data_IF_592403754381
#
_entry.id   IF_592403754381
#
_cell.length_a   1.000
_cell.length_b   1.000
_cell.length_c   1.000
_cell.angle_alpha   90.00
_cell.angle_beta   90.00
_cell.angle_gamma   90.00
#
_symmetry.space_group_name_H-M   'P 1'
#
loop_
_entity.id
_entity.type
_entity.pdbx_description
1 polymer ?
#
# COMPACT_ATOMS: atom_id res chain seq x y z
N UNK A 1 24.87 14.30 2.72
CA UNK A 1 23.53 14.31 3.98
C UNK A 1 23.53 13.06 4.18
N UNK A 2 23.40 12.37 5.55
CA UNK A 2 22.59 10.75 5.85
C UNK A 2 21.45 10.63 5.85
N UNK A 3 20.65 9.93 5.36
CA UNK A 3 19.49 9.55 5.09
C UNK A 3 18.99 9.59 6.79
N UNK A 4 17.58 10.10 6.93
CA UNK A 4 17.13 9.76 8.25
C UNK A 4 16.56 8.50 8.17
N UNK A 5 16.36 7.29 7.42
CA UNK A 5 16.19 6.05 7.19
C UNK A 5 17.62 5.30 7.99
N UNK A 6 18.57 5.86 7.64
CA UNK A 6 20.29 5.02 7.99
C UNK A 6 19.86 4.39 9.08
N UNK A 7 20.14 3.02 9.70
CA UNK A 7 19.65 2.24 10.96
C UNK A 7 19.10 1.83 11.18
N UNK A 8 17.38 2.27 10.42
CA UNK A 8 16.22 2.07 10.84
C UNK A 8 15.96 0.79 10.25
N UNK A 9 14.65 -0.04 11.37
CA UNK A 9 14.00 -1.41 10.86
C UNK A 9 12.84 -1.18 10.97
N UNK A 10 12.59 -1.63 9.19
CA UNK A 10 11.61 -2.01 8.60
C UNK A 10 10.97 -2.79 8.52
N UNK A 11 9.63 -3.14 8.06
CA UNK A 11 8.82 -4.17 7.53
C UNK A 11 7.95 -4.09 6.38
N UNK A 12 8.24 -4.66 5.11
CA UNK A 12 7.28 -4.48 3.94
C UNK A 12 6.46 -5.21 4.12
N UNK A 13 5.56 -5.31 4.15
CA UNK A 13 4.73 -6.51 3.47
C UNK A 13 4.02 -6.64 1.67
N UNK A 14 3.80 -7.50 0.71
CA UNK A 14 3.72 -7.95 0.00
C UNK A 14 4.98 -7.79 -0.79
N UNK A 15 6.21 -7.86 -0.63
CA UNK A 15 7.46 -7.74 -0.30
C UNK A 15 8.57 -8.61 -1.85
N UNK A 16 7.52 -9.40 -1.93
CA UNK A 16 8.10 -10.70 -3.06
C UNK A 16 8.10 -9.96 -4.15
N UNK A 17 7.96 -8.98 -4.97
CA UNK A 17 7.21 -8.30 -6.29
C UNK A 17 7.14 -7.06 -6.33
N UNK A 18 7.05 -6.25 -7.30
CA UNK A 18 5.76 -4.77 -7.61
C UNK A 18 6.79 -3.78 -6.50
N UNK A 19 5.66 -3.50 -6.14
CA UNK A 19 6.14 -1.75 -5.07
C UNK A 19 6.91 -1.92 -4.14
N UNK A 20 6.57 -3.72 -3.17
CA UNK A 20 7.21 -4.10 -2.10
C UNK A 20 8.43 -4.29 -1.90
N UNK A 21 9.04 -4.90 -3.12
CA UNK A 21 10.21 -5.39 -3.25
C UNK A 21 11.24 -4.17 -3.67
N UNK A 22 10.50 -3.20 -4.03
CA UNK A 22 11.40 -1.80 -4.56
C UNK A 22 11.55 -1.32 -3.16
N UNK A 23 10.72 -0.79 -2.37
CA UNK A 23 10.26 -0.32 -1.18
C UNK A 23 11.33 -0.99 -0.41
N UNK A 24 11.55 -2.59 -0.24
CA UNK A 24 12.71 -2.82 0.20
C UNK A 24 14.30 -2.71 -0.48
N UNK A 25 14.04 -2.42 -1.71
CA UNK A 25 15.28 -2.50 -1.75
C UNK A 25 16.01 -0.99 -1.76
N UNK A 26 14.68 -0.40 -1.81
CA UNK A 26 15.32 1.57 -1.58
C UNK A 26 15.63 1.75 0.25
N UNK A 27 14.88 1.34 0.68
CA UNK A 27 15.00 1.65 2.16
C UNK A 27 16.38 0.98 2.53
N UNK A 28 17.26 -0.30 1.95
CA UNK A 28 18.01 -0.65 2.23
C UNK A 28 19.63 -0.34 1.58
N UNK A 29 19.22 0.64 0.18
CA UNK A 29 20.26 1.41 -0.19
C UNK A 29 20.17 3.13 0.69
N UNK A 30 19.25 3.35 0.83
CA UNK A 30 19.38 4.48 2.19
C UNK A 30 19.56 3.75 3.54
N UNK A 31 19.95 2.30 4.10
CA UNK A 31 20.97 2.01 5.32
C UNK A 31 19.93 1.34 6.33
N UNK A 32 18.80 1.28 5.78
CA UNK A 32 17.70 0.52 6.87
C UNK A 32 18.04 -1.26 6.57
N UNK A 33 17.62 -1.58 7.87
CA UNK A 33 17.56 -3.42 7.91
C UNK A 33 15.96 -3.56 7.82
N UNK A 34 15.64 -4.65 6.65
CA UNK A 34 14.35 -4.79 6.24
C UNK A 34 13.78 -6.31 6.34
N UNK A 35 12.87 -6.53 7.17
CA UNK A 35 11.72 -7.57 7.03
C UNK A 35 11.41 -7.99 5.54
N UNK A 36 11.37 -8.30 4.54
CA UNK A 36 10.22 -8.65 3.56
C UNK A 36 9.53 -10.04 3.66
N UNK A 37 8.15 -9.64 3.64
CA UNK A 37 7.28 -10.35 4.15
C UNK A 37 6.54 -10.37 3.38
N UNK A 38 5.98 -11.82 2.55
CA UNK A 38 4.80 -12.45 1.39
C UNK A 38 4.25 -13.46 1.83
N UNK A 39 2.99 -13.91 1.28
CA UNK A 39 2.91 -14.93 0.85
C UNK A 39 3.47 -15.72 0.14
N UNK A 40 3.83 -15.80 -1.06
CA UNK A 40 4.77 -16.20 -2.14
C UNK A 40 6.57 -16.45 -1.29
N UNK A 41 6.69 -17.54 -1.60
CA UNK A 41 7.94 -18.08 -0.92
C UNK A 41 9.38 -17.73 -1.98
N UNK A 42 8.75 -16.76 -3.02
CA UNK A 42 9.79 -16.19 -4.11
C UNK A 42 10.33 -15.16 -2.89
N UNK A 43 9.33 -14.39 -2.04
CA UNK A 43 10.69 -13.36 -1.21
C UNK A 43 11.76 -14.08 -0.50
N UNK A 44 11.79 -15.16 -0.70
CA UNK A 44 13.09 -15.86 -0.07
C UNK A 44 14.27 -14.93 -0.95
N UNK A 45 13.68 -15.51 -2.36
CA UNK A 45 15.05 -15.35 -3.45
C UNK A 45 15.53 -13.45 -3.53
N UNK A 46 13.99 -12.87 -3.12
CA UNK A 46 14.06 -11.25 -3.09
C UNK A 46 14.45 -10.55 -2.26
N UNK A 47 14.63 -11.14 -1.11
CA UNK A 47 15.41 -10.62 0.29
C UNK A 47 17.03 -11.46 0.13
N UNK A 48 16.76 -12.61 -0.72
CA UNK A 48 18.93 -13.04 -0.82
C UNK A 48 19.43 -11.91 -2.04
N UNK A 49 18.51 -11.57 -3.01
CA UNK A 49 18.98 -10.30 -4.04
C UNK A 49 19.66 -8.99 -3.34
N UNK A 50 18.81 -9.07 -1.88
CA UNK A 50 19.16 -7.93 -1.71
C UNK A 50 20.01 -7.66 -0.46
N UNK A 51 20.75 -9.04 -0.50
CA UNK A 51 21.51 -8.70 0.49
C UNK A 51 21.57 -8.79 2.34
N UNK A 52 22.91 -8.50 2.88
CA UNK A 52 22.86 -9.10 4.50
C UNK A 52 21.97 -8.35 5.24
N UNK A 53 21.14 -7.05 4.82
CA UNK A 53 20.04 -5.67 5.25
C UNK A 53 18.52 -6.74 5.06
N UNK A 54 18.33 -7.57 4.61
CA UNK A 54 17.19 -7.99 3.95
C UNK A 54 16.78 -9.21 4.43
N UNK A 55 16.27 -9.33 5.42
CA UNK A 55 15.40 -10.68 5.84
C UNK A 55 14.05 -11.03 5.05
N UNK A 56 13.87 -12.48 5.31
CA UNK A 56 12.37 -12.81 4.59
C UNK A 56 11.56 -13.76 5.36
N UNK A 57 10.36 -13.47 5.31
CA UNK A 57 9.46 -14.30 6.47
C UNK A 57 8.30 -14.29 5.15
N UNK A 58 8.10 -15.82 4.97
CA UNK A 58 6.87 -16.12 4.09
C UNK A 58 5.88 -16.43 5.33
N UNK A 59 4.77 -15.90 4.89
CA UNK A 59 3.70 -16.48 5.43
C UNK A 59 2.17 -14.91 5.48
N UNK A 60 1.15 -15.72 5.42
CA UNK A 60 -0.16 -14.70 5.38
C UNK A 60 -0.43 -13.72 6.54
N UNK A 61 0.01 -12.47 5.90
CA UNK A 61 -0.18 -11.12 6.41
C UNK A 61 -1.79 -10.50 6.91
N UNK A 62 -2.85 -11.47 5.77
CA UNK A 62 -4.24 -11.34 6.45
C UNK A 62 -4.65 -11.61 7.84
N UNK A 63 -4.12 -12.96 8.52
CA UNK A 63 -4.94 -13.17 9.57
C UNK A 63 -4.16 -12.36 10.80
N UNK A 64 -4.77 -12.63 12.05
CA UNK A 64 -4.07 -12.07 13.02
C UNK A 64 -3.07 -13.04 13.58
N UNK A 65 -3.05 -14.52 13.88
CA UNK A 65 -1.79 -15.19 13.78
C UNK A 65 -0.47 -14.69 12.82
N UNK A 66 -1.06 -14.38 12.00
CA UNK A 66 0.38 -14.30 10.83
C UNK A 66 0.80 -13.03 11.01
N UNK A 67 -0.08 -11.76 11.30
CA UNK A 67 0.39 -10.97 11.96
C UNK A 67 1.59 -10.47 13.19
N UNK A 68 1.35 -10.91 13.82
CA UNK A 68 1.55 -11.41 15.23
C UNK A 68 3.26 -12.45 15.01
N UNK A 69 2.74 -13.51 14.27
CA UNK A 69 4.37 -14.19 13.73
C UNK A 69 5.10 -12.96 12.40
N UNK A 70 4.77 -12.62 12.02
CA UNK A 70 5.35 -11.54 11.53
C UNK A 70 6.39 -10.66 12.27
N UNK A 71 5.60 -10.07 13.29
CA UNK A 71 6.21 -9.14 13.84
C UNK A 71 6.94 -9.44 15.24
N UNK A 72 6.65 -10.71 15.73
CA UNK A 72 7.64 -11.38 16.48
C UNK A 72 8.65 -11.60 15.55
N UNK A 73 8.61 -12.17 14.78
CA UNK A 73 10.10 -12.40 13.45
C UNK A 73 10.99 -11.40 13.29
N UNK A 74 10.71 -10.29 12.66
CA UNK A 74 10.74 -8.86 12.93
C UNK A 74 11.89 -8.07 14.21
N UNK A 75 10.75 -8.52 15.62
CA UNK A 75 11.79 -7.96 16.76
C UNK A 75 12.88 -9.15 17.44
N UNK A 76 12.93 -10.19 16.45
CA UNK A 76 14.08 -10.83 16.62
C UNK A 76 14.89 -10.68 16.12
N UNK A 77 14.91 -10.69 14.75
CA UNK A 77 15.88 -10.24 13.42
C UNK A 77 16.32 -9.04 13.65
N UNK A 78 15.59 -7.66 13.88
CA UNK A 78 16.19 -6.16 14.28
C UNK A 78 16.04 -6.07 15.26
N UNK A 79 15.34 -6.09 16.41
CA UNK A 79 15.34 -6.13 17.77
C UNK A 79 14.39 -4.44 18.14
N UNK A 80 13.57 -5.05 17.29
CA UNK A 80 11.82 -3.82 17.03
C UNK A 80 11.84 -3.30 15.50
N UNK A 81 10.50 -2.54 15.41
CA UNK A 81 9.75 -2.02 14.15
C UNK A 81 10.25 -0.34 14.30
N UNK A 82 10.94 0.37 13.70
CA UNK A 82 10.56 1.56 13.23
C UNK A 82 9.44 2.49 12.53
N UNK A 83 9.46 1.38 11.57
CA UNK A 83 8.76 1.74 10.21
C UNK A 83 7.86 0.22 9.71
N UNK A 84 6.89 0.35 9.20
CA UNK A 84 5.74 -0.76 8.55
C UNK A 84 5.02 -0.20 7.78
N UNK A 85 5.29 -0.85 6.14
CA UNK A 85 5.25 -0.43 5.32
C UNK A 85 3.69 -1.63 4.81
N UNK A 86 2.45 -1.50 5.28
CA UNK A 86 1.20 -1.84 4.72
C UNK A 86 0.88 -2.12 3.21
N UNK A 87 1.98 -2.73 2.89
CA UNK A 87 1.64 -2.97 1.01
C UNK A 87 0.91 -3.66 0.75
N UNK A 88 1.25 -5.15 0.85
CA UNK A 88 0.49 -6.41 0.64
C UNK A 88 -0.99 -5.99 0.42
N UNK A 89 -1.68 -6.38 -1.14
CA UNK A 89 -2.94 -6.36 -1.38
C UNK A 89 -3.47 -6.84 -2.75
N UNK A 90 -4.39 -7.13 -2.74
CA UNK A 90 -4.58 -7.77 -4.12
C UNK A 90 -6.66 -7.11 -4.58
N UNK A 91 -6.38 -7.46 -5.92
CA UNK A 91 -7.07 -6.20 -7.27
C UNK A 91 -8.45 -7.02 -6.68
N UNK A 92 -8.99 -8.15 -5.92
CA UNK A 92 -10.11 -8.84 -5.61
C UNK A 92 -11.16 -9.00 -6.64
N UNK A 93 -12.51 -9.05 -6.89
CA UNK A 93 -13.49 -9.75 -7.66
C UNK A 93 -13.88 -8.19 -8.70
N UNK A 94 -14.02 -8.64 -10.14
CA UNK A 94 -14.48 -7.57 -10.90
C UNK A 94 -15.82 -7.49 -10.62
N UNK A 95 -16.14 -6.25 -10.67
CA UNK A 95 -17.99 -5.23 -10.52
C UNK A 95 -18.43 -5.87 -8.81
N UNK A 96 -19.08 -6.18 -8.95
CA UNK A 96 -19.35 -6.61 -7.70
C UNK A 96 -19.18 -7.85 -6.77
N UNK A 97 -18.50 -8.71 -7.46
CA UNK A 97 -18.15 -9.57 -6.74
C UNK A 97 -19.49 -10.16 -6.86
N UNK A 98 -18.78 -11.63 -6.79
CA UNK A 98 -20.52 -12.80 -6.66
C UNK A 98 -20.62 -13.49 -5.47
N UNK A 99 -20.21 -13.80 -4.30
CA UNK A 99 -19.96 -13.99 -2.81
C UNK A 99 -19.74 -13.11 -2.01
N UNK A 100 -19.95 -13.54 -0.84
CA UNK A 100 -19.64 -12.71 0.50
C UNK A 100 -18.03 -13.22 0.62
N UNK A 101 -17.47 -14.15 -0.22
CA UNK A 101 -16.30 -14.68 -0.09
C UNK A 101 -14.77 -14.39 -0.74
N UNK A 102 -15.26 -13.65 -1.30
CA UNK A 102 -14.99 -12.66 -2.63
C UNK A 102 -14.48 -11.62 -1.72
N UNK A 103 -15.58 -10.56 -1.00
CA UNK A 103 -15.53 -9.44 -0.09
C UNK A 103 -14.39 -9.73 0.70
N UNK A 104 -14.73 -11.20 1.66
CA UNK A 104 -13.95 -11.34 2.87
C UNK A 104 -12.42 -11.21 3.00
N UNK A 105 -12.19 -11.85 1.75
CA UNK A 105 -11.03 -12.54 1.24
C UNK A 105 -10.06 -10.51 0.53
N UNK A 106 -10.32 -9.51 -0.07
CA UNK A 106 -9.69 -8.28 -0.15
C UNK A 106 -10.27 -7.63 0.77
N UNK A 107 -11.36 -7.54 1.82
CA UNK A 107 -11.39 -6.61 3.33
C UNK A 107 -10.27 -6.91 4.20
N UNK A 108 -9.64 -9.03 3.96
CA UNK A 108 -8.92 -8.85 5.00
C UNK A 108 -7.31 -8.71 4.81
N UNK A 109 -6.93 -9.04 3.36
CA UNK A 109 -5.48 -8.28 2.92
C UNK A 109 -5.45 -6.78 2.63
N UNK A 110 -6.78 -6.11 2.53
CA UNK A 110 -6.34 -4.92 2.01
C UNK A 110 -6.73 -3.75 3.18
N UNK A 111 -7.75 -4.28 3.73
CA UNK A 111 -7.95 -3.37 5.11
C UNK A 111 -7.29 -4.08 6.80
N UNK A 112 -7.80 -5.08 7.16
CA UNK A 112 -7.97 -5.57 8.21
C UNK A 112 -6.97 -5.96 8.38
N UNK A 113 -5.58 -6.37 7.32
CA UNK A 113 -4.09 -6.54 8.00
C UNK A 113 -3.59 -5.62 8.52
N UNK A 114 -4.20 -3.98 7.48
CA UNK A 114 -3.65 -2.48 8.03
C UNK A 114 -3.64 -2.39 9.74
N UNK A 115 -5.05 -2.64 10.07
CA UNK A 115 -5.94 -2.51 11.57
C UNK A 115 -5.25 -3.14 12.36
N UNK A 116 -4.91 -4.65 11.70
CA UNK A 116 -4.52 -6.11 13.23
C UNK A 116 -2.72 -5.42 13.21
N UNK A 117 -2.45 -5.10 11.68
CA UNK A 117 -0.33 -4.28 12.41
C UNK A 117 -0.87 -3.20 12.67
N UNK A 118 -1.77 -2.56 12.95
CA UNK A 118 -1.23 -1.51 13.99
C UNK A 118 -2.24 -1.86 15.57
N UNK A 119 -2.78 -2.41 15.53
CA UNK A 119 -3.21 -3.13 17.00
C UNK A 119 -1.85 -3.42 17.54
N UNK A 120 -0.98 -4.00 16.84
CA UNK A 120 -0.11 -4.87 17.47
C UNK A 120 1.56 -3.92 18.00
N UNK A 121 1.32 -2.75 17.09
CA UNK A 121 2.55 -2.27 16.70
C UNK A 121 2.00 -0.72 17.52
N UNK A 122 1.36 0.20 17.41
CA UNK A 122 0.46 1.45 17.75
C UNK A 122 1.21 1.17 19.47
N UNK A 123 0.88 0.47 20.49
CA UNK A 123 1.13 0.47 21.69
C UNK A 123 2.84 0.46 22.12
N UNK A 124 3.53 -0.93 20.99
CA UNK A 124 4.78 -0.91 21.25
C UNK A 124 5.78 0.99 21.01
N UNK A 125 4.91 1.53 19.83
CA UNK A 125 5.67 2.63 19.59
C UNK A 125 5.46 3.91 20.33
N UNK A 126 3.91 3.74 21.21
CA UNK A 126 3.61 4.68 22.06
C UNK A 126 4.75 4.75 23.53
N UNK A 127 5.23 3.51 23.84
CA UNK A 127 6.06 3.55 24.95
C UNK A 127 7.43 3.27 24.17
N UNK A 128 7.99 3.37 23.13
CA UNK A 128 9.47 4.10 22.00
C UNK A 128 9.16 5.62 21.91
N UNK A 129 7.72 6.52 21.94
CA UNK A 129 7.61 7.18 21.72
C UNK A 129 7.97 7.35 20.11
N UNK A 130 8.26 6.77 19.41
CA UNK A 130 8.41 6.78 18.27
C UNK A 130 7.72 5.65 17.03
N UNK A 131 7.57 5.71 15.76
CA UNK A 131 6.85 4.80 14.99
C UNK A 131 6.45 5.23 13.68
N UNK A 132 6.48 4.56 12.43
CA UNK A 132 5.84 4.97 11.55
C UNK A 132 5.00 4.10 10.30
N UNK A 133 3.98 4.26 10.35
CA UNK A 133 2.93 3.33 9.56
C UNK A 133 3.08 4.14 8.10
N UNK A 134 2.89 3.11 7.37
CA UNK A 134 2.65 3.59 5.99
C UNK A 134 1.76 2.74 5.03
N UNK A 135 0.92 3.27 4.92
CA UNK A 135 -0.30 2.18 4.09
C UNK A 135 -0.33 2.75 2.24
N UNK A 136 0.05 1.46 1.68
CA UNK A 136 -0.20 1.40 0.52
C UNK A 136 -1.85 1.37 -0.13
N UNK A 137 -2.63 2.28 -0.73
CA UNK A 137 -4.01 2.55 -0.19
C UNK A 137 -3.68 2.30 -2.15
N UNK A 138 -4.14 3.79 -3.29
CA UNK A 138 -4.03 3.92 -4.66
C UNK A 138 -5.02 5.00 -5.23
N UNK A 139 -4.66 5.56 -6.20
CA UNK A 139 -5.28 6.59 -6.36
C UNK A 139 -7.17 6.32 -6.64
N UNK A 140 -7.50 5.04 -6.52
CA UNK A 140 -9.15 4.57 -6.81
C UNK A 140 -9.38 4.59 -5.14
N UNK A 141 -8.52 4.87 -3.77
CA UNK A 141 -8.81 5.28 -3.23
C UNK A 141 -9.50 6.48 -2.46
N UNK A 142 -9.28 7.70 -3.31
CA UNK A 142 -9.61 8.97 -3.23
C UNK A 142 -10.91 8.82 -4.38
N UNK A 143 -10.38 8.14 -5.84
CA UNK A 143 -11.24 8.89 -6.79
C UNK A 143 -12.42 7.47 -7.49
N UNK A 144 -12.04 6.07 -7.02
CA UNK A 144 -13.11 4.84 -7.05
C UNK A 144 -12.51 4.34 -8.39
N UNK A 145 -12.34 3.39 -8.31
CA UNK A 145 -12.46 2.06 -9.38
C UNK A 145 -13.11 2.23 -10.24
N UNK A 146 -13.28 2.31 -11.35
CA UNK A 146 -14.15 1.25 -12.38
C UNK A 146 -13.76 0.40 -12.46
N UNK A 147 -14.68 -1.00 -12.83
CA UNK A 147 -14.82 -2.09 -12.80
C UNK A 147 -14.80 -3.31 -11.43
N UNK A 148 -14.14 -2.16 -10.16
CA UNK A 148 -14.17 -2.82 -8.84
C UNK A 148 -14.73 -2.72 -8.02
N UNK A 149 -15.80 -2.65 -7.28
CA UNK A 149 -16.44 -1.80 -6.30
C UNK A 149 -15.44 -2.35 -5.03
N UNK A 150 -15.06 -3.68 -4.47
CA UNK A 150 -14.69 -4.28 -3.49
C UNK A 150 -12.60 -3.73 -3.76
N UNK A 151 -12.08 -3.60 -4.26
CA UNK A 151 -11.61 -2.71 -4.59
C UNK A 151 -11.02 -1.01 -4.08
N UNK A 152 -12.46 -0.71 -4.67
CA UNK A 152 -12.81 0.90 -4.63
C UNK A 152 -12.92 1.05 -2.89
N UNK A 153 -13.87 0.56 -2.02
CA UNK A 153 -14.47 0.15 -0.76
C UNK A 153 -13.12 0.12 0.06
N UNK A 154 -12.14 -1.15 -0.37
CA UNK A 154 -11.19 -1.28 0.60
C UNK A 154 -9.94 -0.04 0.87
N UNK A 155 -9.77 0.40 -0.49
CA UNK A 155 -8.72 1.52 -0.88
C UNK A 155 -9.45 2.49 -0.48
N UNK A 156 -10.42 2.84 -0.34
CA UNK A 156 -11.31 4.15 0.63
C UNK A 156 -10.93 3.88 2.36
N UNK A 157 -11.55 2.82 2.42
CA UNK A 157 -10.84 2.13 4.19
C UNK A 157 -9.90 2.15 4.32
N UNK A 158 -8.43 2.32 3.26
CA UNK A 158 -7.54 2.47 3.80
C UNK A 158 -6.65 3.62 4.28
N UNK A 159 -7.17 4.77 3.40
CA UNK A 159 -7.07 6.31 3.37
C UNK A 159 -7.98 6.58 4.24
N UNK A 160 -8.47 6.43 4.89
CA UNK A 160 -9.46 6.87 6.35
C UNK A 160 -9.09 6.35 7.38
N UNK A 161 -8.45 4.84 7.65
CA UNK A 161 -7.95 4.63 8.27
C UNK A 161 -6.53 5.27 8.88
N UNK A 162 -5.89 5.43 7.23
CA UNK A 162 -4.70 6.49 7.96
C UNK A 162 -4.51 7.31 8.14
N UNK A 163 -5.99 8.23 8.06
CA UNK A 163 -6.02 9.55 8.38
C UNK A 163 -6.32 9.35 9.81
N UNK A 164 -6.92 8.29 10.17
CA UNK A 164 -7.50 8.19 11.36
C UNK A 164 -5.85 8.53 12.57
N UNK A 165 -5.14 7.22 12.14
CA UNK A 165 -3.97 6.79 12.59
C UNK A 165 -3.22 8.35 12.48
N UNK A 166 -2.64 9.25 11.80
CA UNK A 166 -2.22 10.52 11.72
C UNK A 166 -2.92 11.17 12.70
N UNK A 167 -3.69 11.49 12.99
CA UNK A 167 -4.47 12.39 14.00
C UNK A 167 -4.99 12.23 14.91
N UNK A 168 -4.70 10.85 15.25
CA UNK A 168 -4.79 9.81 16.82
C UNK A 168 -3.69 10.28 17.51
N UNK A 169 -2.39 9.89 16.99
CA UNK A 169 -1.20 9.35 17.25
C UNK A 169 -0.10 10.49 17.08
N UNK A 170 0.01 11.16 16.55
CA UNK A 170 0.67 12.18 16.37
C UNK A 170 1.64 12.66 17.68
N UNK A 171 0.62 12.79 18.46
CA UNK A 171 1.05 13.44 19.98
C UNK A 171 1.96 12.50 20.53
N UNK A 172 1.99 11.17 20.62
CA UNK A 172 2.45 10.49 21.28
C UNK A 172 3.85 9.91 19.92
N UNK A 173 4.38 10.71 19.06
CA UNK A 173 5.92 10.37 18.49
C UNK A 173 5.39 9.77 17.18
N UNK A 174 3.93 9.00 16.90
CA UNK A 174 3.73 8.04 15.72
C UNK A 174 3.32 9.02 14.49
N UNK A 175 3.99 8.54 13.69
CA UNK A 175 3.38 9.18 11.91
C UNK A 175 3.54 8.08 11.29
N UNK A 176 2.18 8.48 10.42
CA UNK A 176 1.59 7.63 8.96
C UNK A 176 1.75 8.33 7.98
N UNK A 177 1.43 7.59 6.82
CA UNK A 177 1.52 8.25 5.62
C UNK A 177 0.54 7.48 5.24
N UNK A 178 -0.18 7.95 3.53
CA UNK A 178 -0.52 6.77 2.69
C UNK A 178 -0.38 7.01 1.32
N UNK A 179 0.04 6.09 0.70
CA UNK A 179 0.26 6.11 -0.75
C UNK A 179 -0.85 5.79 -1.50
N UNK A 180 -1.17 6.51 -2.64
CA UNK A 180 -2.10 6.67 -3.59
C UNK A 180 -1.32 6.55 -4.66
N UNK A 181 -1.17 5.38 -5.39
CA UNK A 181 -0.41 5.60 -6.70
C UNK A 181 -1.28 5.16 -7.51
N UNK A 182 -1.31 5.48 -9.16
CA UNK A 182 -2.27 5.28 -10.13
C UNK A 182 -1.73 3.84 -11.11
N UNK A 183 -1.13 4.35 -12.13
CA UNK A 183 -0.88 2.90 -12.99
C UNK A 183 0.60 2.98 -12.76
N UNK A 184 0.84 1.39 -11.87
CA UNK A 184 2.33 1.34 -11.80
C UNK A 184 2.74 -0.63 -12.67
N UNK A 185 3.69 -0.75 -13.04
CA UNK A 185 4.30 -2.07 -13.99
C UNK A 185 4.84 -2.99 -12.84
N UNK A 186 3.28 -3.75 -12.33
CA UNK A 186 3.13 -4.57 -11.33
C UNK A 186 2.36 -5.53 -11.67
N UNK A 187 2.68 -6.89 -11.57
CA UNK A 187 1.47 -8.04 -11.09
C UNK A 187 0.26 -7.64 -11.28
N UNK A 188 0.14 -7.10 -10.14
CA UNK A 188 -1.82 -6.79 -9.97
C UNK A 188 -1.92 -5.44 -10.96
N UNK A 189 -1.28 -4.74 -11.60
CA UNK A 189 -1.90 -4.42 -13.18
C UNK A 189 -2.85 -5.08 -14.06
N UNK A 190 -1.65 -6.35 -14.22
CA UNK A 190 -2.02 -7.49 -15.41
C UNK A 190 -3.07 -8.59 -14.58
N UNK A 191 -3.18 -8.50 -13.37
CA UNK A 191 -4.18 -9.03 -12.96
C UNK A 191 -5.43 -8.36 -12.92
N UNK A 192 -5.60 -7.32 -12.92
CA UNK A 192 -6.79 -6.40 -12.90
C UNK A 192 -7.11 -6.24 -14.62
N UNK A 193 -6.47 -6.80 -15.60
CA UNK A 193 -6.44 -6.69 -17.12
C UNK A 193 -7.29 -8.39 -17.01
N UNK A 194 -6.69 -9.00 -16.18
CA UNK A 194 -7.28 -10.70 -16.18
C UNK A 194 -8.94 -10.19 -15.63
N UNK A 195 -9.28 -9.76 -14.60
CA UNK A 195 -10.19 -9.41 -13.79
C UNK A 195 -11.49 -8.68 -14.54
N UNK A 196 -11.38 -8.65 -16.13
CA UNK A 196 -12.27 -8.03 -17.19
C UNK A 196 -11.99 -6.72 -17.73
N UNK A 197 -10.79 -5.96 -17.43
CA UNK A 197 -9.88 -5.23 -18.79
C UNK A 197 -10.30 -4.10 -18.63
N UNK A 198 -11.84 -3.81 -17.58
CA UNK A 198 -12.33 -2.21 -17.82
C UNK A 198 -11.28 -1.54 -16.83
N UNK A 199 -10.98 -2.14 -16.12
CA UNK A 199 -9.79 -1.11 -14.60
C UNK A 199 -8.17 -1.15 -15.00
N UNK A 200 -8.16 -2.03 -15.42
CA UNK A 200 -6.47 -2.05 -16.54
C UNK A 200 -6.77 -0.91 -17.27
N UNK A 201 -7.89 -0.63 -18.54
CA UNK A 201 -7.42 0.14 -19.30
C UNK A 201 -8.54 1.53 -18.88
N UNK A 202 -8.87 1.60 -17.89
CA UNK A 202 -9.12 3.14 -17.08
C UNK A 202 -8.09 3.51 -16.21
N UNK A 203 -7.29 2.56 -15.73
CA UNK A 203 -5.75 2.74 -15.01
C UNK A 203 -4.97 3.38 -15.96
N UNK A 204 -4.51 2.47 -17.03
CA UNK A 204 -3.56 2.83 -18.43
C UNK A 204 -3.95 3.90 -19.25
N UNK A 205 -5.08 4.59 -19.64
CA UNK A 205 -5.66 5.54 -20.19
C UNK A 205 -5.61 6.38 -19.65
N UNK A 206 -5.54 7.17 -17.77
CA UNK A 206 -5.53 8.01 -17.36
C UNK A 206 -4.70 8.59 -17.16
N UNK A 207 -3.41 8.13 -17.23
CA UNK A 207 -1.96 8.61 -16.99
C UNK A 207 -0.87 7.52 -17.41
N UNK A 208 0.48 7.79 -17.30
CA UNK A 208 1.28 7.18 -16.49
C UNK A 208 1.28 6.24 -16.45
N UNK A 209 2.42 4.79 -16.84
CA UNK A 209 2.69 3.59 -16.18
C UNK A 209 3.56 4.29 -15.46
N UNK A 210 4.05 3.96 -14.34
CA UNK A 210 5.62 4.17 -13.29
C UNK A 210 6.13 2.96 -13.21
N UNK A 211 7.13 2.90 -13.34
CA UNK A 211 8.00 1.65 -12.64
C UNK A 211 8.09 2.08 -10.68
N UNK A 212 7.99 0.77 -10.66
CA UNK A 212 8.33 0.09 -9.23
C UNK A 212 9.06 1.24 -8.31
N UNK A 213 10.06 1.14 -8.88
CA UNK A 213 11.45 1.41 -8.44
C UNK A 213 11.14 3.45 -8.11
N UNK A 214 10.77 3.79 -9.35
CA UNK A 214 10.31 5.42 -9.10
C UNK A 214 9.07 5.52 -8.08
N UNK A 215 8.55 4.44 -8.12
CA UNK A 215 7.31 4.68 -6.64
C UNK A 215 8.16 5.10 -5.48
N UNK A 216 8.99 3.57 -5.35
CA UNK A 216 9.40 3.64 -4.34
C UNK A 216 10.28 4.88 -3.80
N UNK A 217 11.11 5.72 -4.75
CA UNK A 217 11.84 6.76 -4.33
C UNK A 217 11.24 7.49 -3.91
N UNK A 218 9.70 8.25 -4.67
CA UNK A 218 8.79 9.07 -4.13
C UNK A 218 8.38 8.82 -2.85
N UNK A 219 8.29 7.59 -2.79
CA UNK A 219 7.28 6.95 -1.36
C UNK A 219 8.44 7.58 -0.74
N UNK A 220 9.66 7.17 -0.07
CA UNK A 220 10.60 7.24 0.83
C UNK A 220 10.92 8.73 0.92
N UNK A 221 11.24 9.43 -0.58
CA UNK A 221 11.50 11.08 -0.33
C UNK A 221 10.14 11.57 0.96
N UNK A 222 9.02 11.20 0.54
CA UNK A 222 7.86 11.85 0.93
C UNK A 222 8.09 11.20 2.80
N UNK A 223 8.44 10.18 3.23
CA UNK A 223 8.22 9.61 4.33
C UNK A 223 9.49 10.43 4.90
N UNK A 224 10.56 10.66 4.70
CA UNK A 224 11.70 11.42 5.44
C UNK A 224 11.28 12.97 5.16
N UNK A 225 10.39 13.34 5.04
CA UNK A 225 9.70 14.97 5.03
C UNK A 225 8.17 14.29 5.77
N UNK A 226 8.48 13.47 6.64
CA UNK A 226 6.86 13.04 7.05
C UNK A 226 5.94 13.72 6.42
N UNK A 227 5.49 13.55 5.19
CA UNK A 227 4.18 13.93 4.44
C UNK A 227 3.39 12.74 4.72
N UNK A 228 1.98 13.39 4.56
CA UNK A 228 0.97 11.89 5.12
C UNK A 228 -0.07 11.49 3.38
N UNK A 229 -0.19 12.60 2.65
CA UNK A 229 -0.69 11.66 1.34
C UNK A 229 0.16 11.83 0.21
N UNK A 230 0.66 10.81 -0.02
CA UNK A 230 1.53 10.15 -1.10
C UNK A 230 1.32 10.26 -2.45
N UNK A 231 1.47 11.46 -3.53
CA UNK A 231 0.94 10.81 -4.93
C UNK A 231 2.22 10.51 -6.16
N UNK A 232 2.27 9.94 -6.22
CA UNK A 232 3.49 9.42 -7.37
C UNK A 232 3.06 9.79 -8.05
N UNK A 233 1.91 10.16 -8.85
CA UNK A 233 1.20 10.47 -9.88
C UNK A 233 0.68 12.03 -9.82
N UNK A 234 0.95 12.99 -9.93
CA UNK A 234 0.73 14.19 -9.21
C UNK A 234 -1.15 14.79 -9.95
N UNK A 235 -1.19 14.48 -10.68
CA UNK A 235 -2.60 14.40 -11.75
C UNK A 235 -3.75 14.14 -10.62
N UNK A 236 -3.67 13.29 -10.13
CA UNK A 236 -4.26 12.63 -9.28
C UNK A 236 -4.67 13.31 -7.76
N UNK A 237 -4.34 14.30 -7.89
CA UNK A 237 -4.79 15.60 -6.76
C UNK A 237 -5.44 16.38 -7.35
N UNK A 238 -5.37 17.13 -8.74
CA UNK A 238 -6.09 18.12 -9.19
C UNK A 238 -7.26 16.97 -9.61
N UNK A 239 -7.58 15.69 -10.03
CA UNK A 239 -8.93 15.10 -10.03
C UNK A 239 -9.60 15.02 -8.65
N UNK A 240 -8.87 14.33 -7.69
CA UNK A 240 -9.54 14.93 -6.54
C UNK A 240 -10.30 15.89 -5.77
N UNK A 241 -9.54 16.94 -6.37
CA UNK A 241 -10.15 18.60 -6.17
C UNK A 241 -11.29 18.24 -7.11
N UNK A 242 -10.88 18.15 -8.14
CA UNK A 242 -12.79 17.90 -9.07
C UNK A 242 -13.80 17.31 -8.46
N UNK A 243 -13.52 15.98 -8.06
CA UNK A 243 -14.42 15.33 -7.56
C UNK A 243 -14.51 16.39 -5.96
N UNK A 244 -14.44 16.25 -5.45
CA UNK A 244 -14.82 17.07 -4.26
C UNK A 244 -15.57 18.51 -4.35
N UNK A 245 -15.27 19.29 -5.50
CA UNK A 245 -16.09 20.69 -5.79
C UNK A 245 -17.27 20.50 -6.59
N UNK A 246 -17.42 19.49 -7.01
CA UNK A 246 -18.84 18.94 -8.03
C UNK A 246 -18.68 17.34 -7.63
N UNK A 247 -19.59 16.77 -7.01
CA UNK A 247 -19.42 15.36 -6.78
C UNK A 247 -20.18 14.86 -8.28
N UNK A 248 -21.71 15.26 -7.95
CA UNK A 248 -22.78 14.90 -8.91
C UNK A 248 -21.78 15.00 -10.66
N UNK A 249 -21.37 16.27 -10.71
CA UNK A 249 -20.67 16.40 -12.14
C UNK A 249 -19.95 15.03 -12.41
N UNK A 250 -18.86 14.91 -11.40
CA UNK A 250 -18.06 13.88 -11.30
C UNK A 250 -18.35 12.47 -11.33
N UNK A 251 -19.45 12.22 -11.37
CA UNK A 251 -20.46 10.56 -11.01
C UNK A 251 -20.74 10.91 -12.45
N UNK A 252 -21.36 11.69 -12.85
CA UNK A 252 -22.25 11.78 -14.45
C UNK A 252 -20.74 11.56 -15.66
N UNK A 253 -19.50 12.47 -15.19
CA UNK A 253 -18.45 11.71 -15.88
C UNK A 253 -17.83 11.00 -16.04
N UNK A 254 -17.66 10.66 -14.84
CA UNK A 254 -16.95 8.72 -14.32
C UNK A 254 -18.21 8.08 -15.09
N UNK A 255 -19.35 7.71 -15.25
CA UNK A 255 -20.35 7.07 -15.53
C UNK A 255 -20.42 7.17 -17.09
N UNK A 256 -20.17 8.10 -18.14
CA UNK A 256 -19.93 8.52 -19.41
C UNK A 256 -18.12 7.59 -19.76
N UNK A 257 -17.45 8.05 -19.09
CA UNK A 257 -16.06 7.05 -19.21
C UNK A 257 -16.06 5.86 -18.95
N UNK A 258 -16.84 5.37 -18.29
CA UNK A 258 -16.99 3.78 -17.99
C UNK A 258 -17.99 3.28 -19.49
N UNK A 259 -18.89 3.63 -19.97
CA UNK A 259 -19.79 3.32 -20.91
C UNK A 259 -18.70 3.55 -22.61
N UNK A 260 -17.58 4.25 -22.16
CA UNK A 260 -16.88 4.31 -23.24
C UNK A 260 -16.22 3.01 -23.64
N UNK A 261 -15.51 2.65 -22.42
CA UNK A 261 -14.31 1.72 -21.80
C UNK A 261 -15.05 0.31 -22.34
N UNK A 262 -16.55 0.00 -22.00
CA UNK A 262 -17.27 -1.11 -22.61
C UNK A 262 -17.25 -1.31 -23.86
N UNK A 263 -17.09 -0.08 -24.85
CA UNK A 263 -17.75 -0.31 -25.99
C UNK A 263 -16.16 -0.71 -27.32
N UNK A 264 -14.98 -0.93 -26.13
CA UNK A 264 -13.99 -1.15 -26.91
C UNK A 264 -13.24 -2.17 -26.54
#
# INVERSE_FOLDING_TARGET
MTSSLAGKRAVVTGAAGGIGAALAAELIERGASVVLADLSPTVVDTAAELGTSAFAWTGDVSSVEGIGALIDSADDRLGGIDLYFANAGIIGPAMLGESDADWDAIIDVNMRAHIRAAQALVPRWQEAGSGYFVATASAAGLLTQIGSAAYSVTKHASVGFAEWLAMTYRDDGIRASVVCPMGVNTNLLDDAGSAGGAAQKAVTSAGTVLEPAEVAAIVLDAVENEQFLILPHPEVLEMYRMKGSDYDRWLRGMSRYQARLSEQ
#
